data_IF_174390020695
#
_entry.id   IF_174390020695
#
_cell.length_a   1.000
_cell.length_b   1.000
_cell.length_c   1.000
_cell.angle_alpha   90.00
_cell.angle_beta   90.00
_cell.angle_gamma   90.00
#
_symmetry.space_group_name_H-M   'P 1'
#
loop_
_entity.id
_entity.type
_entity.pdbx_description
1 polymer ?
#
# COMPACT_ATOMS: atom_id res chain seq x y z
N UNK A 1 -11.92 0.91 51.68
CA UNK A 1 -10.41 1.62 51.71
C UNK A 1 -10.76 3.28 51.14
N UNK A 2 -10.74 4.28 52.03
CA UNK A 2 -10.82 5.70 51.17
C UNK A 2 -9.55 6.08 50.92
N UNK A 3 -9.59 5.80 49.03
CA UNK A 3 -9.06 7.27 48.39
C UNK A 3 -8.74 8.45 47.81
N UNK A 4 -8.01 8.74 49.97
CA UNK A 4 -8.12 10.65 50.26
C UNK A 4 -6.90 10.43 49.62
N UNK A 5 -5.61 9.65 49.57
CA UNK A 5 -4.63 10.29 49.07
C UNK A 5 -4.36 10.38 47.53
N UNK A 6 -4.56 11.44 46.69
CA UNK A 6 -4.03 11.67 45.60
C UNK A 6 -3.19 11.22 44.31
N UNK A 7 -2.42 10.36 45.41
CA UNK A 7 -1.16 9.74 44.65
C UNK A 7 -1.84 7.83 44.65
N UNK A 8 -2.36 7.35 45.33
CA UNK A 8 -3.34 5.92 45.41
C UNK A 8 -3.99 6.07 44.70
N UNK A 9 -4.82 7.31 44.66
CA UNK A 9 -5.70 7.50 43.58
C UNK A 9 -5.50 7.62 42.16
N UNK A 10 -4.52 8.27 42.04
CA UNK A 10 -3.57 8.47 40.59
C UNK A 10 -3.49 7.33 40.00
N UNK A 11 -2.47 6.38 40.90
CA UNK A 11 -2.05 4.89 40.34
C UNK A 11 -3.64 4.00 40.11
N UNK A 12 -4.44 4.45 41.17
CA UNK A 12 -5.61 3.37 40.78
C UNK A 12 -6.07 3.82 39.31
N UNK A 13 -6.47 5.10 38.94
CA UNK A 13 -6.87 5.50 37.86
C UNK A 13 -6.12 5.00 36.65
N UNK A 14 -4.84 4.90 36.52
CA UNK A 14 -3.25 4.56 35.49
C UNK A 14 -3.77 2.76 35.47
N UNK A 15 -3.95 2.24 36.35
CA UNK A 15 -4.09 0.76 36.39
C UNK A 15 -5.35 0.29 35.51
N UNK A 16 -6.59 1.22 35.96
CA UNK A 16 -7.97 1.07 35.59
C UNK A 16 -8.32 1.51 34.38
N UNK A 17 -7.36 2.47 33.78
CA UNK A 17 -7.46 2.87 32.20
C UNK A 17 -6.91 1.99 31.78
N UNK A 18 -5.13 1.37 31.82
CA UNK A 18 -4.56 0.31 31.38
C UNK A 18 -5.49 -1.33 30.68
N UNK A 19 -6.02 -1.35 32.18
CA UNK A 19 -7.12 -3.02 31.95
C UNK A 19 -8.09 -2.75 31.63
N UNK A 20 -8.84 -1.47 31.32
CA UNK A 20 -10.40 -1.48 30.50
C UNK A 20 -9.91 -0.43 29.02
N UNK A 21 -8.68 -0.90 28.63
CA UNK A 21 -7.82 0.12 27.38
C UNK A 21 -9.34 -0.12 25.95
N UNK A 22 -9.25 -1.95 26.39
CA UNK A 22 -9.91 -2.04 24.90
C UNK A 22 -11.60 -1.77 25.01
N UNK A 23 -12.34 -1.96 25.66
CA UNK A 23 -13.35 -1.59 26.65
C UNK A 23 -13.58 -0.24 26.10
N UNK A 24 -12.89 0.47 26.89
CA UNK A 24 -13.04 2.05 26.27
C UNK A 24 -12.61 2.06 25.34
N UNK A 25 -12.03 1.75 24.03
CA UNK A 25 -12.13 2.23 22.62
C UNK A 25 -12.98 1.56 21.88
N UNK A 26 -13.66 0.53 22.56
CA UNK A 26 -14.93 0.16 22.21
C UNK A 26 -16.23 1.02 22.45
N UNK A 27 -16.25 1.29 23.89
CA UNK A 27 -17.56 2.24 23.68
C UNK A 27 -16.92 3.55 22.70
N UNK A 28 -15.86 4.43 23.23
CA UNK A 28 -15.66 5.39 22.07
C UNK A 28 -16.06 5.22 20.47
N UNK A 29 -15.47 3.91 20.34
CA UNK A 29 -16.15 3.96 18.81
C UNK A 29 -17.71 3.56 18.77
N UNK A 30 -18.68 2.94 19.53
CA UNK A 30 -19.77 2.85 18.98
C UNK A 30 -20.35 4.25 19.93
N UNK A 31 -19.57 5.50 20.83
CA UNK A 31 -20.41 6.29 20.61
C UNK A 31 -20.02 7.54 19.27
N UNK A 32 -18.93 7.34 19.12
CA UNK A 32 -18.67 8.25 17.31
C UNK A 32 -19.45 8.00 16.39
N UNK A 33 -19.85 6.15 16.09
CA UNK A 33 -20.73 5.93 14.92
C UNK A 33 -22.45 6.35 14.99
N UNK A 34 -22.36 6.77 16.85
CA UNK A 34 -23.49 6.93 17.04
C UNK A 34 -24.16 8.75 16.95
N UNK A 35 -23.34 9.36 17.26
CA UNK A 35 -22.73 10.55 17.00
C UNK A 35 -21.76 11.16 16.11
N UNK A 36 -21.93 10.61 14.60
CA UNK A 36 -20.98 11.09 13.70
C UNK A 36 -21.04 12.29 13.23
N UNK A 37 -22.08 12.84 12.97
CA UNK A 37 -22.73 14.20 12.42
C UNK A 37 -22.29 15.15 13.35
N UNK A 38 -22.58 15.05 14.54
CA UNK A 38 -21.92 15.96 15.80
C UNK A 38 -20.66 16.04 15.52
N UNK A 39 -20.27 15.12 16.21
CA UNK A 39 -18.30 14.81 16.30
C UNK A 39 -17.90 15.44 14.84
N UNK A 40 -18.10 15.25 13.65
CA UNK A 40 -18.10 15.65 12.42
C UNK A 40 -17.70 17.03 12.77
N UNK A 41 -19.42 17.87 12.62
CA UNK A 41 -19.83 19.52 13.02
C UNK A 41 -18.50 19.78 13.67
N UNK A 42 -18.41 19.39 14.94
CA UNK A 42 -17.77 19.66 16.23
C UNK A 42 -16.12 20.03 15.45
N UNK A 43 -15.56 18.70 15.02
CA UNK A 43 -14.32 19.00 14.52
C UNK A 43 -14.31 19.77 13.43
N UNK A 44 -15.12 19.86 12.60
CA UNK A 44 -15.21 21.06 11.13
C UNK A 44 -14.95 22.71 12.07
N UNK A 45 -15.78 22.76 12.89
CA UNK A 45 -15.54 23.92 13.60
C UNK A 45 -14.51 23.91 14.58
N UNK A 46 -13.95 23.21 14.77
CA UNK A 46 -12.79 23.37 15.44
C UNK A 46 -11.23 23.49 15.32
N UNK A 47 -11.43 23.19 13.50
CA UNK A 47 -10.15 23.15 12.70
C UNK A 47 -10.56 24.19 11.85
N UNK A 48 -11.63 24.64 11.81
CA UNK A 48 -11.65 26.38 10.98
C UNK A 48 -11.24 27.47 12.18
N UNK A 49 -12.05 27.34 13.50
CA UNK A 49 -11.51 28.34 14.48
C UNK A 49 -9.90 28.36 14.86
N UNK A 50 -9.28 27.00 14.74
CA UNK A 50 -7.80 26.62 15.42
C UNK A 50 -6.61 26.94 13.59
N UNK A 51 -7.40 27.29 12.68
CA UNK A 51 -6.75 27.13 11.93
C UNK A 51 -5.14 27.15 11.46
N UNK A 52 -5.10 28.80 11.98
CA UNK A 52 -4.23 29.58 11.94
C UNK A 52 -2.90 29.23 13.24
N UNK A 53 -3.61 28.66 14.75
CA UNK A 53 -2.71 28.10 15.03
C UNK A 53 -2.03 26.61 15.18
N UNK A 54 -2.79 25.87 14.17
CA UNK A 54 -2.55 24.45 13.89
C UNK A 54 -1.60 24.71 12.43
N UNK A 55 -1.71 25.90 11.96
CA UNK A 55 -0.21 26.46 11.25
C UNK A 55 1.01 26.91 11.59
N UNK A 56 0.85 27.90 12.42
CA UNK A 56 1.83 28.86 13.25
C UNK A 56 2.43 27.35 13.91
N UNK A 57 1.64 26.59 15.10
CA UNK A 57 2.14 25.30 15.56
C UNK A 57 3.22 24.16 14.34
N UNK A 58 2.72 24.00 13.23
CA UNK A 58 3.54 23.72 12.35
C UNK A 58 4.34 23.87 11.92
N UNK A 59 4.68 25.89 12.01
CA UNK A 59 5.88 26.13 11.04
C UNK A 59 6.89 26.14 12.19
N UNK A 60 6.43 26.46 13.75
CA UNK A 60 6.92 26.41 14.72
C UNK A 60 8.03 25.32 14.45
N UNK A 61 7.31 24.24 14.68
CA UNK A 61 7.81 22.77 14.71
C UNK A 61 8.97 22.49 13.54
N UNK A 62 8.69 22.96 12.45
CA UNK A 62 9.35 22.68 11.51
C UNK A 62 11.00 23.86 11.85
N UNK A 63 10.83 24.84 12.09
CA UNK A 63 11.82 25.59 12.53
C UNK A 63 12.71 25.14 13.56
N UNK A 64 12.31 24.51 14.30
CA UNK A 64 12.54 23.98 15.08
C UNK A 64 13.15 22.26 15.46
N UNK A 65 12.83 21.96 14.21
CA UNK A 65 12.80 20.40 13.67
C UNK A 65 13.65 20.42 12.04
N UNK A 66 14.76 21.09 11.68
CA UNK A 66 14.66 20.92 10.73
C UNK A 66 15.62 19.44 9.93
N UNK A 67 16.29 18.98 10.92
CA UNK A 67 16.78 17.48 10.38
C UNK A 67 15.81 16.53 10.20
N UNK A 68 14.63 16.78 10.60
CA UNK A 68 13.64 15.72 10.44
C UNK A 68 12.77 16.09 9.95
N UNK A 69 12.78 17.47 9.56
CA UNK A 69 12.06 17.98 8.24
C UNK A 69 12.68 17.44 6.80
N UNK A 70 14.21 17.81 6.89
CA UNK A 70 15.01 17.40 6.13
C UNK A 70 14.93 15.47 5.69
N UNK A 71 15.11 14.90 7.03
CA UNK A 71 14.00 13.52 6.92
C UNK A 71 13.60 12.79 6.05
N UNK A 72 12.39 13.48 6.48
CA UNK A 72 11.28 13.08 5.95
C UNK A 72 10.90 13.84 4.54
N UNK A 73 11.51 14.68 4.12
CA UNK A 73 11.56 15.44 2.68
C UNK A 73 12.70 14.06 1.92
N UNK A 74 13.61 13.88 2.71
CA UNK A 74 15.03 12.15 2.26
C UNK A 74 13.92 11.40 1.53
N UNK A 75 13.38 10.87 2.78
CA UNK A 75 12.68 9.73 2.89
C UNK A 75 11.18 9.93 1.49
N UNK A 76 10.78 11.19 1.35
CA UNK A 76 9.47 11.12 0.38
C UNK A 76 10.04 11.04 -1.12
N UNK A 77 11.26 11.89 -1.34
CA UNK A 77 12.02 11.94 -2.54
C UNK A 77 12.16 10.58 -2.73
N UNK A 78 13.00 9.52 -1.93
CA UNK A 78 13.52 8.53 -2.15
C UNK A 78 12.12 7.19 -2.72
N UNK A 79 11.20 7.52 -2.20
CA UNK A 79 9.20 7.02 -2.34
C UNK A 79 8.99 7.56 -3.60
N UNK A 80 9.53 8.49 -3.80
CA UNK A 80 8.98 8.69 -5.08
C UNK A 80 10.11 8.56 -6.19
N UNK A 81 11.14 8.42 -6.39
CA UNK A 81 12.12 8.04 -6.95
C UNK A 81 11.82 6.46 -7.04
N UNK A 82 11.44 5.66 -6.28
CA UNK A 82 11.11 4.45 -6.26
C UNK A 82 9.62 3.94 -7.04
N UNK A 83 9.34 5.02 -7.21
CA UNK A 83 7.55 4.77 -7.49
C UNK A 83 8.32 4.84 -9.32
N UNK A 84 8.68 5.68 -9.78
CA UNK A 84 8.96 5.87 -10.96
C UNK A 84 9.92 4.98 -11.48
N UNK A 85 10.92 4.23 -10.81
CA UNK A 85 12.00 3.35 -11.28
C UNK A 85 10.48 1.93 -11.33
N UNK A 86 10.07 2.23 -10.52
CA UNK A 86 8.81 0.47 -10.75
C UNK A 86 8.14 0.52 -11.88
N UNK A 87 7.82 1.81 -11.97
CA UNK A 87 7.14 2.44 -13.57
C UNK A 87 7.56 2.19 -14.69
N UNK A 88 9.27 2.45 -14.82
CA UNK A 88 10.20 2.22 -15.67
C UNK A 88 10.32 0.95 -16.12
N UNK A 89 10.49 -0.09 -14.93
CA UNK A 89 11.15 -1.32 -15.37
C UNK A 89 9.90 -2.05 -15.87
N UNK A 90 8.49 -2.08 -15.04
CA UNK A 90 7.20 -2.48 -15.14
C UNK A 90 6.95 -1.98 -17.17
N UNK A 91 7.07 -0.69 -17.87
CA UNK A 91 6.99 -0.59 -18.88
C UNK A 91 7.80 -1.19 -19.57
N UNK A 92 8.80 -1.47 -19.35
CA UNK A 92 10.27 -1.91 -19.90
C UNK A 92 10.52 -3.61 -20.19
N UNK A 93 9.51 -4.20 -18.79
CA UNK A 93 9.45 -5.88 -19.22
C UNK A 93 7.79 -6.09 -20.10
N UNK A 94 7.21 -5.35 -19.79
CA UNK A 94 5.88 -5.39 -20.65
C UNK A 94 6.42 -4.97 -22.19
N UNK A 95 6.74 -3.84 -22.19
CA UNK A 95 7.24 -3.78 -23.88
C UNK A 95 8.13 -5.23 -24.36
N UNK A 96 9.35 -5.47 -23.48
CA UNK A 96 9.73 -6.57 -24.01
C UNK A 96 9.57 -8.02 -24.63
N UNK A 97 8.01 -8.19 -23.43
CA UNK A 97 6.81 -9.28 -24.15
C UNK A 97 5.68 -9.08 -24.27
N UNK A 98 5.73 -8.21 -25.04
CA UNK A 98 4.52 -7.62 -25.96
C UNK A 98 4.96 -8.24 -27.13
N UNK A 99 3.91 -8.96 -27.72
CA UNK A 99 4.09 -9.19 -29.01
C UNK A 99 4.35 -8.40 -30.37
N UNK A 100 5.23 -8.70 -31.41
CA UNK A 100 5.96 -7.70 -31.96
C UNK A 100 5.82 -6.97 -33.24
N UNK A 101 4.32 -6.50 -32.52
CA UNK A 101 3.60 -5.07 -33.05
C UNK A 101 3.61 -3.57 -32.49
N UNK A 102 5.15 -3.37 -31.53
CA UNK A 102 5.85 -2.72 -31.10
C UNK A 102 5.24 -1.89 -29.87
N UNK A 103 3.86 -2.46 -29.64
CA UNK A 103 2.98 -1.95 -28.50
C UNK A 103 2.76 -2.51 -27.49
N UNK A 104 2.99 -1.76 -25.97
CA UNK A 104 2.87 -2.48 -25.10
C UNK A 104 1.21 -3.26 -24.84
N UNK A 105 1.45 -4.20 -24.84
CA UNK A 105 0.11 -5.14 -25.42
C UNK A 105 -0.69 -6.34 -24.64
N UNK A 106 -1.87 -6.33 -24.65
CA UNK A 106 -2.01 -8.05 -24.18
C UNK A 106 -1.62 -8.65 -25.20
N UNK A 107 -1.08 -10.17 -25.01
CA UNK A 107 -0.95 -10.79 -26.40
C UNK A 107 -2.28 -11.51 -26.94
N UNK A 108 -2.70 -11.34 -25.94
CA UNK A 108 -4.26 -12.37 -25.98
C UNK A 108 -5.34 -11.66 -26.91
N UNK A 109 -5.55 -10.14 -25.80
CA UNK A 109 -6.87 -9.88 -26.54
C UNK A 109 -6.79 -8.10 -27.11
N UNK A 110 -5.27 -7.41 -27.43
CA UNK A 110 -5.02 -6.28 -27.33
C UNK A 110 -5.26 -5.28 -26.73
N UNK A 111 -5.36 -5.80 -25.28
CA UNK A 111 -5.42 -4.37 -24.38
C UNK A 111 -4.16 -3.89 -24.11
N UNK A 112 -4.52 -2.09 -23.87
CA UNK A 112 -3.12 -1.18 -24.00
C UNK A 112 -3.12 -0.70 -23.34
N UNK A 113 -3.79 -0.61 -21.42
CA UNK A 113 -3.71 -0.41 -20.79
C UNK A 113 -2.68 -0.85 -19.69
N UNK A 114 -1.19 -0.24 -19.31
CA UNK A 114 -0.49 -0.94 -19.10
C UNK A 114 -0.49 -0.77 -17.50
N UNK A 115 -1.84 -0.49 -16.77
CA UNK A 115 -1.79 -0.45 -15.15
C UNK A 115 -3.15 -2.18 -15.39
N UNK A 116 -3.73 -2.62 -15.99
CA UNK A 116 -4.13 -3.93 -16.50
C UNK A 116 -3.42 -5.27 -16.73
N UNK A 117 -1.93 -4.81 -17.52
CA UNK A 117 -1.06 -5.85 -18.46
C UNK A 117 -0.21 -6.45 -16.65
N UNK A 118 0.14 -7.39 -17.19
CA UNK A 118 1.19 -8.53 -15.78
C UNK A 118 1.92 -9.62 -16.84
N UNK A 119 2.80 -9.98 -16.37
CA UNK A 119 3.60 -11.21 -17.14
C UNK A 119 3.03 -12.39 -15.83
N UNK A 120 2.49 -13.02 -17.46
CA UNK A 120 2.47 -14.49 -17.54
C UNK A 120 3.45 -15.67 -17.79
N UNK A 121 3.73 -16.95 -17.66
CA UNK A 121 4.69 -17.80 -17.30
C UNK A 121 3.77 -18.56 -18.85
N UNK A 122 4.23 -18.51 -19.91
CA UNK A 122 3.75 -19.66 -21.01
C UNK A 122 3.51 -21.16 -20.74
N UNK A 123 4.58 -21.98 -19.93
CA UNK A 123 4.56 -23.33 -19.31
C UNK A 123 3.56 -23.08 -18.37
N UNK A 124 3.05 -21.99 -17.98
CA UNK A 124 2.06 -21.82 -16.44
C UNK A 124 3.28 -22.46 -15.23
N UNK A 125 3.15 -23.03 -14.09
CA UNK A 125 4.47 -22.71 -13.00
C UNK A 125 4.35 -21.60 -12.04
N UNK A 126 4.23 -20.22 -12.32
CA UNK A 126 4.55 -19.31 -11.99
C UNK A 126 4.31 -18.98 -10.59
N UNK A 127 3.55 -19.58 -9.94
CA UNK A 127 3.58 -19.49 -8.33
C UNK A 127 4.72 -20.23 -7.89
N UNK A 128 4.85 -21.43 -8.31
CA UNK A 128 6.26 -22.15 -7.69
C UNK A 128 7.49 -21.18 -8.11
N UNK A 129 7.87 -20.81 -9.14
CA UNK A 129 8.78 -19.95 -9.49
C UNK A 129 8.95 -18.72 -8.76
N UNK A 130 7.55 -17.89 -8.82
CA UNK A 130 7.58 -16.65 -8.00
C UNK A 130 8.22 -17.28 -6.35
N UNK A 131 7.69 -18.10 -5.91
CA UNK A 131 8.02 -18.85 -4.43
C UNK A 131 9.28 -18.70 -4.39
N UNK A 132 9.95 -19.54 -5.19
CA UNK A 132 11.58 -19.67 -5.19
C UNK A 132 12.40 -18.72 -5.13
N UNK A 133 12.07 -17.71 -6.16
CA UNK A 133 12.57 -16.41 -6.20
C UNK A 133 12.67 -15.49 -4.97
N UNK A 134 11.55 -15.49 -4.24
CA UNK A 134 10.99 -14.63 -3.40
C UNK A 134 10.78 -13.22 -3.79
N UNK A 135 10.54 -13.09 -5.44
CA UNK A 135 10.40 -12.17 -6.00
C UNK A 135 9.02 -12.15 -6.58
N UNK A 136 8.34 -11.06 -5.63
CA UNK A 136 6.72 -10.53 -6.38
C UNK A 136 6.20 -9.28 -6.54
N UNK A 137 5.55 -8.99 -7.75
CA UNK A 137 5.14 -8.08 -8.36
C UNK A 137 6.43 -7.52 -8.98
N UNK A 138 6.88 -5.70 -8.65
CA UNK A 138 8.23 -5.04 -8.56
C UNK A 138 9.49 -5.84 -8.48
N UNK A 139 9.59 -6.46 -7.64
CA UNK A 139 10.69 -7.74 -7.61
C UNK A 139 10.69 -8.57 -8.61
N UNK A 140 10.06 -9.13 -9.43
CA UNK A 140 9.96 -9.81 -10.62
C UNK A 140 10.08 -9.23 -11.28
N UNK A 141 10.22 -8.06 -12.10
CA UNK A 141 10.38 -7.37 -12.93
C UNK A 141 12.01 -6.75 -12.78
N UNK A 142 12.05 -6.39 -11.88
CA UNK A 142 13.90 -5.84 -11.39
C UNK A 142 14.21 -7.56 -11.76
N UNK A 143 13.87 -8.73 -11.48
CA UNK A 143 14.61 -9.85 -11.78
C UNK A 143 14.78 -10.07 -13.12
N UNK A 144 13.60 -9.93 -14.09
CA UNK A 144 13.19 -9.95 -15.46
C UNK A 144 14.56 -9.45 -16.04
N UNK A 145 14.93 -7.97 -15.72
CA UNK A 145 15.55 -7.11 -16.52
C UNK A 145 16.95 -7.75 -16.23
N UNK A 146 16.91 -8.22 -14.62
CA UNK A 146 18.62 -8.45 -14.32
C UNK A 146 19.00 -9.61 -14.86
N UNK A 147 18.02 -10.60 -15.60
CA UNK A 147 18.20 -12.23 -15.92
C UNK A 147 17.85 -11.94 -17.26
N UNK A 148 18.30 -10.59 -18.22
CA UNK A 148 18.03 -9.84 -19.50
C UNK A 148 17.15 -11.15 -20.38
N UNK A 149 16.09 -10.64 -19.78
CA UNK A 149 14.87 -11.03 -20.13
C UNK A 149 14.74 -12.60 -21.15
N UNK A 150 15.14 -13.89 -20.03
CA UNK A 150 14.53 -14.70 -20.30
C UNK A 150 13.21 -15.24 -20.90
N UNK A 151 13.58 -15.92 -22.43
CA UNK A 151 12.07 -16.38 -22.39
C UNK A 151 11.54 -17.45 -21.67
N UNK A 152 10.11 -17.13 -22.05
CA UNK A 152 8.90 -18.00 -21.27
C UNK A 152 7.89 -17.30 -20.82
N UNK A 153 7.78 -16.09 -20.94
CA UNK A 153 6.91 -15.19 -20.80
C UNK A 153 6.29 -14.48 -21.66
N UNK A 154 5.29 -14.15 -21.35
CA UNK A 154 4.28 -13.02 -22.31
C UNK A 154 3.49 -12.20 -21.36
N UNK A 155 3.26 -10.84 -22.10
CA UNK A 155 2.41 -10.10 -21.29
C UNK A 155 0.86 -9.79 -21.73
N UNK A 156 -0.24 -10.41 -21.09
CA UNK A 156 -1.45 -10.13 -20.59
C UNK A 156 -2.09 -9.30 -19.99
N UNK A 157 -3.32 -8.95 -19.97
CA UNK A 157 -4.23 -8.48 -19.27
C UNK A 157 -4.69 -9.50 -17.97
N UNK A 158 -4.69 -9.16 -17.09
CA UNK A 158 -5.31 -9.73 -15.60
C UNK A 158 -6.30 -10.22 -15.94
N UNK A 159 -7.57 -10.30 -17.19
CA UNK A 159 -8.52 -11.27 -17.43
C UNK A 159 -8.11 -12.48 -18.32
N UNK A 160 -6.94 -12.33 -19.25
CA UNK A 160 -6.98 -13.04 -19.88
C UNK A 160 -6.03 -13.70 -19.73
N UNK A 161 -4.70 -13.46 -18.18
CA UNK A 161 -3.88 -14.30 -17.59
C UNK A 161 -4.66 -15.09 -16.33
N UNK A 162 -6.07 -14.63 -15.74
CA UNK A 162 -6.74 -15.63 -14.85
C UNK A 162 -7.57 -16.20 -16.01
N UNK A 163 -7.85 -16.18 -17.15
CA UNK A 163 -8.72 -17.30 -17.99
C UNK A 163 -7.82 -18.48 -18.46
N UNK A 164 -6.37 -17.78 -18.76
CA UNK A 164 -5.66 -18.83 -18.99
C UNK A 164 -5.60 -19.93 -17.75
N UNK A 165 -5.18 -19.55 -16.94
CA UNK A 165 -4.79 -20.20 -15.38
C UNK A 165 -6.02 -21.50 -15.08
N UNK A 166 -7.66 -20.51 -15.38
CA UNK A 166 -8.26 -21.69 -15.43
C UNK A 166 -8.48 -22.64 -16.31
N UNK A 167 -8.40 -22.31 -17.58
CA UNK A 167 -8.14 -22.90 -18.63
C UNK A 167 -7.28 -24.27 -18.35
N UNK A 168 -5.62 -24.04 -17.75
CA UNK A 168 -4.68 -25.13 -17.69
C UNK A 168 -5.30 -25.89 -16.54
N UNK A 169 -6.16 -25.41 -15.48
CA UNK A 169 -6.59 -26.40 -14.32
C UNK A 169 -7.40 -27.40 -14.82
N UNK A 170 -8.27 -26.78 -15.99
CA UNK A 170 -9.37 -27.97 -16.21
C UNK A 170 -8.84 -28.86 -17.21
N UNK A 171 -7.61 -28.53 -17.96
CA UNK A 171 -6.86 -29.69 -18.81
C UNK A 171 -6.00 -30.97 -18.29
N UNK A 172 -5.59 -30.45 -16.29
CA UNK A 172 -5.51 -30.98 -15.72
C UNK A 172 -6.02 -31.90 -14.69
N UNK A 173 -7.17 -31.78 -15.05
CA UNK A 173 -8.71 -32.31 -13.90
C UNK A 173 -9.27 -33.28 -15.41
N UNK A 174 -9.40 -33.13 -16.23
CA UNK A 174 -9.88 -34.10 -17.46
C UNK A 174 -9.20 -35.12 -17.76
#
# INVERSE_FOLDING_TARGET
MSLRDPEARQAYNRKWYLNHQEERKAYAKAWVAEHLECVEARQKAYDITHRQESRERRRKWRELNPEKVMEQNRSYLRKLAQKERNQLNKTAVLSHYSNPTGAVVCNNCGELDIDVLCIDHIKGGGAKHIAGLHKEGVGFYTWLIRSAYPEGYQALCFNCNMKKAKMDKMKITS
#
